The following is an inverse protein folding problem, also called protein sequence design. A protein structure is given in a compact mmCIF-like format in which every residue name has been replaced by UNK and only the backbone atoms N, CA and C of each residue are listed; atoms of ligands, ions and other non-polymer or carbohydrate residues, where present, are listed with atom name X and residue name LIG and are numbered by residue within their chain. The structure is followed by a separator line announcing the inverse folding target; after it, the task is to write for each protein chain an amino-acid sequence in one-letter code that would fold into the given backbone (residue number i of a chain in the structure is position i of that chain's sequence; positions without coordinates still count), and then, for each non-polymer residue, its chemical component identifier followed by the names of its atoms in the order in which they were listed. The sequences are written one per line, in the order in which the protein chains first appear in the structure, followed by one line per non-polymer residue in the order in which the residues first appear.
data_IF_503728054860
#
_entry.id   IF_503728054860
#
_cell.length_a   1.000
_cell.length_b   1.000
_cell.length_c   1.000
_cell.angle_alpha   90.00
_cell.angle_beta   90.00
_cell.angle_gamma   90.00
#
_symmetry.space_group_name_H-M   'P 1'
#
loop_
_entity.id
_entity.type
_entity.pdbx_description
1 polymer ?
#
# COMPACT_ATOMS: atom_id res chain seq x y z
N UNK A 1 -8.89 -8.99 25.68
CA UNK A 1 -10.16 -8.90 26.42
C UNK A 1 -10.95 -7.30 26.94
N UNK A 2 -11.98 -7.65 26.71
CA UNK A 2 -12.47 -5.91 26.64
C UNK A 2 -13.63 -6.24 28.29
N UNK A 3 -13.41 -5.34 29.06
CA UNK A 3 -14.02 -5.02 30.13
C UNK A 3 -15.14 -3.75 30.15
N UNK A 4 -16.13 -4.48 30.65
CA UNK A 4 -17.35 -3.26 30.83
C UNK A 4 -17.67 -3.15 32.28
N UNK A 5 -17.40 -1.84 32.20
CA UNK A 5 -17.59 -1.21 33.37
C UNK A 5 -18.61 -0.56 33.76
N UNK A 6 -19.61 -0.86 34.46
CA UNK A 6 -20.56 0.39 35.53
C UNK A 6 -21.02 0.08 37.14
N UNK A 7 -20.19 1.68 36.87
CA UNK A 7 -20.15 1.99 38.56
C UNK A 7 -19.06 0.94 39.09
N UNK A 8 -19.45 0.24 40.02
CA UNK A 8 -18.58 -1.23 40.84
C UNK A 8 -18.63 -2.02 40.36
N UNK A 9 -19.24 -2.58 39.21
CA UNK A 9 -19.67 -3.58 38.63
C UNK A 9 -18.46 -3.76 37.49
N UNK A 10 -17.42 -4.93 37.67
CA UNK A 10 -16.35 -5.17 36.38
C UNK A 10 -17.30 -6.02 35.18
N UNK A 11 -17.49 -6.17 34.55
CA UNK A 11 -17.41 -7.79 33.25
C UNK A 11 -16.48 -7.34 32.45
N UNK A 12 -16.52 -8.61 32.61
CA UNK A 12 -15.73 -9.52 31.25
C UNK A 12 -16.05 -9.46 30.29
N UNK A 13 -15.75 -9.40 28.78
CA UNK A 13 -16.63 -9.67 27.98
C UNK A 13 -15.50 -10.36 26.95
N UNK A 14 -16.41 -11.66 26.74
CA UNK A 14 -15.00 -12.64 26.16
C UNK A 14 -15.10 -12.16 23.93
N UNK A 15 -14.17 -12.21 23.85
CA UNK A 15 -13.59 -12.27 22.47
C UNK A 15 -14.31 -14.00 21.76
N UNK A 16 -14.97 -13.31 20.31
CA UNK A 16 -15.57 -14.36 20.15
C UNK A 16 -15.21 -14.31 17.94
N UNK A 17 -14.87 -15.18 17.60
CA UNK A 17 -15.30 -15.01 15.66
C UNK A 17 -16.08 -14.87 15.70
N UNK A 18 -15.66 -13.85 14.67
CA UNK A 18 -17.34 -12.82 14.07
C UNK A 18 -17.95 -13.79 12.84
N UNK A 19 -17.07 -14.81 12.33
CA UNK A 19 -17.19 -15.21 11.33
C UNK A 19 -18.46 -16.38 11.53
N UNK A 20 -18.11 -16.68 12.77
CA UNK A 20 -19.71 -17.94 13.44
C UNK A 20 -20.92 -17.36 13.63
N UNK A 21 -21.02 -16.08 13.49
CA UNK A 21 -22.26 -15.45 13.74
C UNK A 21 -22.56 -14.42 12.54
N UNK A 22 -21.84 -14.22 12.09
CA UNK A 22 -22.03 -13.03 11.12
C UNK A 22 -21.40 -13.32 9.26
N UNK A 23 -22.22 -12.80 8.51
CA UNK A 23 -21.88 -12.53 7.06
C UNK A 23 -20.68 -11.47 6.63
N UNK A 24 -19.93 -11.89 5.74
CA UNK A 24 -18.95 -10.51 5.64
C UNK A 24 -19.77 -8.89 4.99
N UNK A 25 -21.09 -9.34 4.10
CA UNK A 25 -21.93 -8.39 4.09
C UNK A 25 -22.05 -7.93 5.14
N UNK A 26 -22.06 -8.41 6.67
CA UNK A 26 -22.93 -7.93 7.90
C UNK A 26 -21.40 -6.87 8.35
N UNK A 27 -20.49 -7.15 8.14
CA UNK A 27 -19.13 -6.47 8.69
C UNK A 27 -19.42 -5.14 7.35
N UNK A 28 -19.43 -5.03 6.04
CA UNK A 28 -19.58 -4.21 4.97
C UNK A 28 -21.14 -3.19 5.61
N UNK A 29 -22.05 -3.66 5.68
CA UNK A 29 -23.37 -2.72 6.36
C UNK A 29 -22.48 -1.69 7.60
N UNK A 30 -22.06 -2.65 8.51
CA UNK A 30 -21.13 -2.18 10.17
C UNK A 30 -20.33 -0.37 9.25
N UNK A 31 -19.12 -1.02 8.52
CA UNK A 31 -18.51 -0.16 8.25
C UNK A 31 -19.27 0.58 7.51
N UNK A 32 -19.77 0.47 6.19
CA UNK A 32 -20.40 1.37 5.80
C UNK A 32 -21.57 2.33 6.64
N UNK A 33 -22.31 2.18 7.42
CA UNK A 33 -22.92 3.00 8.54
C UNK A 33 -22.31 3.49 9.26
N UNK A 34 -20.93 3.19 9.87
CA UNK A 34 -19.72 4.03 10.47
C UNK A 34 -18.58 4.54 10.00
N UNK A 35 -18.16 4.64 8.75
CA UNK A 35 -17.04 4.62 8.11
C UNK A 35 -15.79 5.44 9.20
N UNK A 36 -16.36 6.57 9.47
CA UNK A 36 -15.11 7.30 10.24
C UNK A 36 -14.62 6.60 11.40
N UNK A 37 -15.77 5.71 11.98
CA UNK A 37 -14.97 5.01 13.43
C UNK A 37 -14.35 3.62 13.14
N UNK A 38 -14.64 3.22 12.12
CA UNK A 38 -13.64 2.12 11.52
C UNK A 38 -12.65 2.44 10.87
N UNK A 39 -12.49 3.55 9.87
CA UNK A 39 -11.20 4.04 9.15
C UNK A 39 -10.37 4.92 9.97
N UNK A 40 -11.08 5.57 10.60
CA UNK A 40 -10.24 6.55 11.86
C UNK A 40 -9.99 7.87 10.83
N UNK A 41 -10.53 8.18 9.52
CA UNK A 41 -10.31 9.07 8.69
C UNK A 41 -11.67 9.41 8.44
N UNK A 42 -12.04 10.39 8.03
CA UNK A 42 -13.55 10.79 6.66
C UNK A 42 -13.20 10.86 5.93
N UNK A 43 -14.55 9.84 5.39
CA UNK A 43 -14.40 9.43 3.97
C UNK A 43 -15.99 9.81 3.44
N UNK A 44 -16.07 9.99 2.19
CA UNK A 44 -17.48 10.32 1.54
C UNK A 44 -17.57 9.09 1.00
N UNK A 45 -18.57 7.83 1.56
CA UNK A 45 -18.82 6.83 0.42
C UNK A 45 -20.12 7.09 -0.52
N UNK A 46 -19.03 6.55 -1.85
CA UNK A 46 -19.74 6.69 -3.46
C UNK A 46 -20.36 5.16 -3.82
N UNK A 47 -19.64 4.12 -3.69
CA UNK A 47 -19.94 2.60 -3.93
C UNK A 47 -20.44 2.17 -2.80
N UNK A 48 -20.97 0.72 -3.05
CA UNK A 48 -20.65 -0.04 -2.19
C UNK A 48 -21.21 -1.67 -3.16
N UNK A 49 -20.64 -2.53 -3.15
CA UNK A 49 -20.10 -3.94 -4.29
C UNK A 49 -20.31 -3.33 -5.32
N UNK A 50 -18.90 -2.63 -5.94
CA UNK A 50 -18.44 -2.00 -7.07
C UNK A 50 -17.86 -2.70 -8.16
N UNK A 51 -19.05 -2.83 -9.13
CA UNK A 51 -18.38 -3.84 -10.60
C UNK A 51 -17.19 -3.13 -10.90
N UNK A 52 -16.43 -3.90 -11.49
CA UNK A 52 -15.41 -3.62 -12.64
C UNK A 52 -15.10 -4.64 -13.36
N UNK A 53 -13.99 -4.36 -14.50
CA UNK A 53 -13.61 -5.19 -15.01
C UNK A 53 -12.73 -6.77 -14.39
N UNK A 54 -12.27 -5.70 -13.33
CA UNK A 54 -11.61 -6.42 -12.27
C UNK A 54 -12.00 -7.44 -10.91
N UNK A 55 -13.13 -7.09 -10.69
CA UNK A 55 -14.03 -7.50 -9.47
C UNK A 55 -14.47 -6.94 -9.30
N UNK A 56 -14.72 -7.48 -8.34
CA UNK A 56 -16.44 -6.43 -7.33
C UNK A 56 -15.48 -5.63 -6.11
N UNK A 57 -15.30 -4.47 -5.57
CA UNK A 57 -14.77 -3.95 -4.33
C UNK A 57 -16.18 -3.76 -3.62
N UNK A 58 -15.98 -4.05 -2.83
CA UNK A 58 -16.53 -3.84 -1.49
C UNK A 58 -17.09 -2.67 -0.68
N UNK A 59 -16.32 -1.57 -0.61
CA UNK A 59 -16.93 -0.18 -0.38
C UNK A 59 -15.96 1.22 -0.87
N UNK A 60 -16.24 1.77 -2.21
CA UNK A 60 -15.63 3.34 -2.61
C UNK A 60 -16.19 4.10 -1.74
N UNK A 61 -14.85 4.95 -1.58
CA UNK A 61 -15.45 6.26 -0.99
C UNK A 61 -14.17 7.29 -1.66
N UNK A 62 -14.72 8.40 -1.17
CA UNK A 62 -13.47 9.58 -1.47
C UNK A 62 -13.10 10.70 0.00
N UNK A 63 -11.75 10.19 0.13
CA UNK A 63 -11.11 11.40 1.09
C UNK A 63 -11.16 12.94 0.94
N UNK A 64 -10.82 13.63 2.14
CA UNK A 64 -11.04 15.20 2.25
C UNK A 64 -9.97 15.54 1.16
N UNK A 65 -8.71 14.85 0.47
CA UNK A 65 -8.06 15.51 -0.17
C UNK A 65 -8.61 14.69 -2.35
N UNK A 66 -9.45 14.43 -2.21
CA UNK A 66 -10.39 13.83 -3.18
C UNK A 66 -9.60 12.61 -3.66
N UNK A 67 -8.74 11.98 -2.98
CA UNK A 67 -8.33 10.91 -3.53
C UNK A 67 -9.10 9.51 -3.10
N UNK A 68 -9.55 8.39 -4.36
CA UNK A 68 -10.42 7.64 -3.79
C UNK A 68 -9.91 6.51 -3.44
N UNK A 69 -10.58 5.98 -2.20
CA UNK A 69 -10.42 5.25 -1.17
C UNK A 69 -11.43 3.69 -1.66
N UNK A 70 -10.64 2.62 -1.89
CA UNK A 70 -10.59 1.70 -2.38
C UNK A 70 -10.63 0.13 -0.99
N UNK A 71 -11.76 0.41 -0.55
CA UNK A 71 -12.03 -0.66 0.92
C UNK A 71 -12.74 -2.43 0.42
N UNK A 72 -11.36 -3.11 0.59
CA UNK A 72 -11.95 -4.60 0.94
C UNK A 72 -11.89 -4.92 2.24
N UNK A 73 -13.18 -5.74 2.73
CA UNK A 73 -13.40 -6.72 3.63
C UNK A 73 -13.15 -7.86 4.00
N UNK A 74 -12.41 -8.60 5.15
CA UNK A 74 -12.87 -9.91 5.19
C UNK A 74 -13.35 -10.34 6.40
N UNK A 75 -14.15 -11.03 7.21
CA UNK A 75 -14.77 -11.17 7.61
C UNK A 75 -14.17 -11.89 8.95
N UNK A 76 -13.31 -12.53 8.54
CA UNK A 76 -12.11 -13.46 8.92
C UNK A 76 -10.38 -13.29 8.57
N UNK A 77 -9.13 -14.25 8.81
CA UNK A 77 -8.34 -14.05 8.88
C UNK A 77 -7.83 -13.74 7.27
N UNK A 78 -7.04 -12.40 6.98
CA UNK A 78 -6.87 -11.73 5.56
C UNK A 78 -6.13 -12.82 4.93
N UNK A 79 -5.78 -13.32 3.56
CA UNK A 79 -4.81 -14.26 2.94
C UNK A 79 -4.37 -13.10 1.76
N UNK A 80 -3.54 -13.49 0.73
CA UNK A 80 -2.46 -13.13 0.23
C UNK A 80 -3.58 -12.19 -0.77
N UNK A 81 -5.00 -12.49 -1.44
CA UNK A 81 -5.54 -12.49 -1.88
C UNK A 81 -6.39 -11.23 -2.32
N UNK A 82 -6.48 -11.10 -0.91
CA UNK A 82 -6.75 -9.47 -0.54
C UNK A 82 -6.10 -8.63 -1.54
N UNK A 83 -4.67 -8.58 -1.06
CA UNK A 83 -3.82 -8.25 -1.72
C UNK A 83 -3.48 -7.63 -3.28
N UNK A 84 -3.77 -9.18 -3.52
CA UNK A 84 -4.28 -8.74 -5.39
C UNK A 84 -4.92 -8.22 -5.90
N UNK A 85 -6.10 -8.44 -5.13
CA UNK A 85 -7.20 -7.68 -5.58
C UNK A 85 -7.58 -6.16 -5.29
N UNK A 86 -7.11 -6.02 -4.12
CA UNK A 86 -6.95 -4.73 -4.31
C UNK A 86 -5.94 -3.69 -4.93
N UNK A 87 -4.44 -4.21 -5.33
CA UNK A 87 -3.69 -3.62 -6.47
C UNK A 87 -4.36 -4.21 -7.27
N UNK A 88 -5.02 -4.52 -8.14
CA UNK A 88 -5.71 -5.12 -9.18
C UNK A 88 -6.71 -3.93 -9.65
N UNK A 89 -7.49 -3.29 -8.31
CA UNK A 89 -8.47 -2.53 -8.55
C UNK A 89 -7.81 -1.16 -8.26
N UNK A 90 -6.97 -0.72 -7.37
CA UNK A 90 -5.89 0.24 -7.96
C UNK A 90 -5.43 0.33 -9.46
N UNK A 91 -5.13 -0.15 -9.60
CA UNK A 91 -4.62 -0.11 -10.72
C UNK A 91 -5.80 0.49 -12.01
N UNK A 92 -6.83 -0.22 -11.79
CA UNK A 92 -8.17 0.02 -12.85
C UNK A 92 -8.73 1.17 -12.61
N UNK A 93 -8.86 1.82 -11.53
CA UNK A 93 -9.05 3.14 -11.04
C UNK A 93 -8.16 4.05 -11.87
N UNK A 94 -6.70 4.09 -11.58
CA UNK A 94 -5.78 4.66 -11.50
C UNK A 94 -5.63 5.15 -13.25
N UNK A 95 -6.12 3.94 -14.35
CA UNK A 95 -5.46 4.04 -15.07
C UNK A 95 -7.18 4.33 -15.93
N UNK A 96 -8.48 3.82 -15.90
CA UNK A 96 -9.30 4.12 -16.70
C UNK A 96 -10.65 4.91 -15.97
N UNK A 97 -10.89 4.99 -14.87
CA UNK A 97 -11.70 5.98 -14.18
C UNK A 97 -11.14 7.26 -13.85
N UNK A 98 -12.02 7.77 -14.91
CA UNK A 98 -12.27 9.64 -15.14
C UNK A 98 -13.17 10.08 -14.10
N UNK A 99 -13.49 11.22 -13.60
CA UNK A 99 -14.11 11.89 -13.34
C UNK A 99 -15.99 11.79 -13.64
N UNK A 100 -16.23 11.35 -14.72
CA UNK A 100 -17.36 11.23 -15.39
C UNK A 100 -17.99 9.39 -14.90
N UNK A 101 -16.77 8.91 -15.39
CA UNK A 101 -17.28 7.71 -14.41
C UNK A 101 -17.05 7.26 -12.84
N UNK A 102 -16.54 7.72 -12.30
CA UNK A 102 -16.52 8.23 -10.62
C UNK A 102 -18.17 8.23 -10.72
N UNK A 103 -18.51 9.80 -10.66
CA UNK A 103 -19.75 10.24 -11.11
C UNK A 103 -21.13 9.16 -11.13
N UNK A 104 -20.62 8.24 -12.20
CA UNK A 104 -22.10 7.12 -12.65
C UNK A 104 -21.86 6.68 -11.31
N UNK A 105 -20.37 5.97 -10.58
CA UNK A 105 -20.78 4.69 -9.75
C UNK A 105 -21.37 5.48 -8.41
N UNK A 106 -21.20 7.19 -8.23
CA UNK A 106 -21.58 7.53 -7.32
C UNK A 106 -23.37 7.84 -7.57
N UNK A 107 -23.53 8.06 -8.67
CA UNK A 107 -24.92 8.19 -8.80
C UNK A 107 -25.66 6.50 -8.89
N UNK A 108 -25.52 5.77 -8.96
CA UNK A 108 -26.07 4.02 -8.54
C UNK A 108 -25.69 4.17 -6.97
N UNK A 109 -24.89 4.86 -6.74
CA UNK A 109 -25.06 4.68 -4.91
C UNK A 109 -25.78 5.89 -3.93
N UNK A 110 -25.37 7.34 -4.20
CA UNK A 110 -26.07 8.21 -3.37
C UNK A 110 -27.45 8.91 -3.94
N UNK A 111 -27.58 8.42 -5.01
CA UNK A 111 -28.66 8.45 -6.04
C UNK A 111 -28.59 9.87 -7.18
N UNK A 112 -29.38 10.28 -7.82
CA UNK A 112 -29.31 11.27 -9.08
C UNK A 112 -29.56 12.60 -8.45
N UNK A 113 -28.87 13.94 -8.92
CA UNK A 113 -29.40 15.04 -8.79
C UNK A 113 -29.84 15.36 -10.06
N UNK A 114 -30.72 16.42 -10.05
CA UNK A 114 -31.15 17.53 -11.01
C UNK A 114 -30.90 18.12 -11.27
N UNK A 115 -29.50 18.80 -11.00
CA UNK A 115 -28.63 19.70 -11.58
C UNK A 115 -27.82 19.24 -12.65
N UNK A 116 -27.64 20.04 -13.62
CA UNK A 116 -26.13 19.72 -14.51
C UNK A 116 -24.66 19.56 -13.41
N UNK A 117 -24.84 19.63 -12.33
CA UNK A 117 -23.65 19.46 -11.73
C UNK A 117 -23.40 18.02 -11.21
N UNK A 118 -22.17 17.33 -11.14
CA UNK A 118 -21.84 15.88 -11.19
C UNK A 118 -22.34 16.05 -9.46
N UNK A 119 -23.18 15.02 -8.88
CA UNK A 119 -23.40 14.57 -7.76
C UNK A 119 -22.16 14.35 -6.61
N UNK A 120 -21.12 13.85 -7.21
CA UNK A 120 -19.96 13.38 -6.61
C UNK A 120 -19.26 14.83 -6.12
N UNK A 121 -19.52 16.05 -7.04
CA UNK A 121 -18.90 17.11 -6.62
C UNK A 121 -19.77 17.94 -5.34
N UNK A 122 -21.14 17.92 -5.68
CA UNK A 122 -21.99 18.43 -4.68
C UNK A 122 -21.48 18.11 -3.25
N UNK A 123 -21.75 16.44 -3.53
CA UNK A 123 -22.17 15.89 -1.93
C UNK A 123 -20.42 15.70 -1.47
N UNK A 124 -19.23 15.59 -2.05
CA UNK A 124 -17.96 16.38 -1.79
C UNK A 124 -17.88 17.46 -0.84
N UNK A 125 -18.70 18.66 -1.78
CA UNK A 125 -18.82 19.99 -0.84
C UNK A 125 -19.53 20.28 0.37
N UNK A 126 -20.24 19.19 0.08
CA UNK A 126 -21.21 18.85 1.33
C UNK A 126 -21.03 18.52 2.35
N UNK A 127 -19.93 17.70 2.98
CA UNK A 127 -19.25 16.60 3.47
C UNK A 127 -18.14 17.75 3.81
N UNK A 128 -16.69 18.20 2.82
CA UNK A 128 -15.58 18.83 3.03
C UNK A 128 -15.84 20.19 3.31
N UNK A 129 -16.54 20.52 2.86
CA UNK A 129 -16.60 22.04 2.43
C UNK A 129 -16.02 22.32 1.04
N UNK A 130 -15.06 22.04 0.99
CA UNK A 130 -14.39 22.25 -0.29
C UNK A 130 -14.11 21.45 -1.38
N UNK A 131 -14.04 21.60 -2.76
CA UNK A 131 -13.65 20.91 -3.78
C UNK A 131 -12.29 20.92 -3.37
N UNK A 132 -11.50 19.85 -3.80
CA UNK A 132 -9.76 19.81 -4.88
C UNK A 132 -9.91 20.13 -5.95
N UNK A 133 -8.33 20.23 -6.30
CA UNK A 133 -8.28 20.75 -7.46
C UNK A 133 -8.35 19.65 -8.56
N UNK A 134 -8.29 18.79 -7.92
CA UNK A 134 -8.78 16.95 -8.91
C UNK A 134 -9.19 15.85 -7.69
N UNK A 135 -10.07 14.94 -8.30
CA UNK A 135 -9.87 14.24 -8.12
C UNK A 135 -9.73 12.77 -8.45
N UNK A 136 -9.81 11.91 -7.66
CA UNK A 136 -8.85 10.43 -7.90
C UNK A 136 -7.53 10.50 -8.42
N UNK A 137 -6.72 11.63 -8.02
CA UNK A 137 -5.63 11.67 -8.01
C UNK A 137 -4.76 10.63 -7.77
N UNK A 138 -5.09 10.00 -6.36
CA UNK A 138 -4.36 8.85 -5.90
C UNK A 138 -5.54 7.98 -5.34
N UNK A 139 -4.93 7.05 -5.04
CA UNK A 139 -6.32 5.68 -4.39
C UNK A 139 -5.42 5.03 -3.59
N UNK A 140 -6.26 5.35 -2.28
CA UNK A 140 -5.69 4.47 -1.03
C UNK A 140 -6.29 3.47 -1.01
N UNK A 141 -6.19 2.30 -0.84
CA UNK A 141 -6.22 0.87 -0.37
C UNK A 141 -6.43 1.16 1.41
N UNK A 142 -7.82 0.44 1.98
CA UNK A 142 -8.00 0.21 3.02
C UNK A 142 -8.47 -1.26 3.24
N UNK A 143 -7.71 -2.27 3.71
CA UNK A 143 -8.06 -3.37 4.33
C UNK A 143 -8.59 -3.84 5.49
N UNK A 144 -9.77 -4.67 5.28
CA UNK A 144 -10.31 -4.21 7.34
C UNK A 144 -10.44 -6.16 7.07
N UNK A 145 -9.77 -6.39 7.85
CA UNK A 145 -10.02 -8.14 8.95
C UNK A 145 -10.06 -8.91 10.37
N UNK A 146 -10.16 -9.95 10.58
CA UNK A 146 -10.27 -9.74 11.89
C UNK A 146 -8.31 -10.36 12.24
N UNK A 147 -7.71 -10.69 11.43
CA UNK A 147 -6.57 -10.81 11.33
C UNK A 147 -5.95 -10.74 10.07
N UNK A 148 -4.69 -10.35 10.11
CA UNK A 148 -3.90 -10.09 9.28
C UNK A 148 -2.29 -10.82 9.52
N UNK A 149 -2.23 -11.83 9.05
CA UNK A 149 -0.70 -12.80 9.02
C UNK A 149 0.27 -12.06 8.62
N UNK A 150 1.54 -12.32 9.26
CA UNK A 150 2.85 -11.68 9.86
C UNK A 150 3.14 -11.17 8.50
N UNK A 151 2.99 -12.12 7.94
CA UNK A 151 3.63 -12.19 5.85
C UNK A 151 2.52 -11.90 4.72
N UNK A 152 1.52 -11.47 5.07
CA UNK A 152 0.58 -11.08 4.23
C UNK A 152 1.04 -8.80 4.59
N UNK A 153 0.93 -8.82 6.26
CA UNK A 153 1.34 -7.25 6.53
C UNK A 153 2.44 -7.50 5.99
N UNK A 154 3.87 -8.15 6.15
CA UNK A 154 5.38 -8.04 5.09
C UNK A 154 5.03 -7.68 3.69
N UNK A 155 3.89 -8.71 2.95
CA UNK A 155 4.06 -7.87 1.40
C UNK A 155 2.98 -6.64 1.91
N UNK A 156 2.29 -6.30 2.46
CA UNK A 156 1.35 -4.87 2.36
C UNK A 156 2.39 -4.02 2.68
N UNK A 157 3.30 -3.89 3.73
CA UNK A 157 4.48 -3.01 4.17
C UNK A 157 4.82 -2.18 2.33
N UNK A 158 4.99 -3.03 1.53
CA UNK A 158 5.59 -2.82 0.11
C UNK A 158 4.74 -2.15 -0.85
N UNK A 159 3.46 -1.92 -0.20
CA UNK A 159 2.31 -1.47 -1.51
C UNK A 159 2.15 0.01 -0.22
N UNK A 160 2.33 1.12 -1.56
CA UNK A 160 2.36 2.61 -1.03
C UNK A 160 0.52 3.08 -1.14
N UNK A 161 0.52 3.76 0.16
CA UNK A 161 -0.72 4.48 0.10
C UNK A 161 -1.80 3.15 0.73
N UNK A 162 -1.80 2.42 1.51
CA UNK A 162 -2.04 1.83 2.26
C UNK A 162 -2.99 1.50 3.70
N UNK A 163 -4.07 1.03 3.92
CA UNK A 163 -4.22 1.42 5.64
C UNK A 163 -4.73 -0.38 5.90
N UNK A 164 -4.57 -0.95 6.96
CA UNK A 164 -4.51 -2.12 7.52
C UNK A 164 -5.30 -1.73 9.17
N UNK A 165 -6.62 -2.50 8.86
CA UNK A 165 -7.18 -2.39 10.33
C UNK A 165 -7.39 -3.32 10.49
N UNK A 166 -7.09 -4.28 11.47
CA UNK A 166 -7.72 -5.02 12.35
C UNK A 166 -8.77 -5.30 13.32
N UNK A 167 -9.46 -6.05 13.29
CA UNK A 167 -10.80 -5.77 14.16
C UNK A 167 -11.26 -7.43 14.70
N UNK A 168 -11.72 -6.81 16.70
CA UNK A 168 -11.98 -7.89 17.61
C UNK A 168 -13.39 -8.12 17.67
N UNK A 169 -13.91 -8.91 17.29
CA UNK A 169 -15.40 -9.23 18.19
C UNK A 169 -15.64 -9.62 19.32
N UNK A 170 -16.31 -9.17 19.90
CA UNK A 170 -17.14 -9.45 21.47
C UNK A 170 -18.06 -9.45 21.43
N UNK A 171 -18.93 -10.54 22.39
CA UNK A 171 -20.23 -10.55 22.73
C UNK A 171 -20.34 -11.04 24.73
N UNK A 172 -21.01 -10.02 24.81
CA UNK A 172 -21.32 -9.67 26.38
C UNK A 172 -22.31 -11.13 27.01
N UNK A 173 -22.33 -11.75 27.83
CA UNK A 173 -23.16 -12.78 28.90
C UNK A 173 -24.55 -12.03 28.48
N UNK A 174 -24.71 -10.76 28.45
CA UNK A 174 -26.30 -10.35 27.92
C UNK A 174 -26.04 -10.34 26.66
N UNK A 175 -25.72 -11.04 25.70
CA UNK A 175 -25.93 -10.79 24.03
C UNK A 175 -25.56 -9.80 23.51
N UNK A 176 -24.96 -8.76 24.01
CA UNK A 176 -24.98 -7.18 23.87
C UNK A 176 -23.41 -7.48 22.67
N UNK A 177 -23.59 -6.92 21.25
CA UNK A 177 -22.14 -6.74 20.42
C UNK A 177 -21.10 -5.53 20.81
N UNK A 178 -19.89 -6.02 20.88
CA UNK A 178 -18.59 -5.00 20.56
C UNK A 178 -17.90 -5.34 19.60
N UNK A 179 -17.37 -4.10 18.67
CA UNK A 179 -16.15 -4.35 18.13
C UNK A 179 -14.99 -3.28 18.07
N UNK A 180 -14.32 -3.94 18.54
CA UNK A 180 -12.71 -3.06 18.28
C UNK A 180 -11.69 -3.14 17.25
N UNK A 181 -11.81 -1.78 16.95
CA UNK A 181 -10.37 -1.64 15.54
C UNK A 181 -10.07 -1.08 15.97
N UNK A 182 -8.47 -1.87 15.34
CA UNK A 182 -7.33 -0.96 15.47
C UNK A 182 -6.41 -0.70 14.00
N UNK A 183 -6.05 0.15 13.91
CA UNK A 183 -5.01 -0.35 12.54
C UNK A 183 -3.59 -0.39 12.90
N UNK A 184 -3.17 -1.10 12.19
CA UNK A 184 -2.13 -2.00 11.97
C UNK A 184 -0.96 -1.56 11.12
N UNK A 185 -1.45 -0.47 10.32
CA UNK A 185 -0.50 0.37 9.29
C UNK A 185 -1.04 1.52 9.38
N UNK A 186 -0.59 2.97 9.12
CA UNK A 186 -0.65 3.96 8.72
C UNK A 186 -0.95 4.13 7.38
N UNK A 187 -1.35 4.81 6.57
CA UNK A 187 -1.05 5.75 5.01
C UNK A 187 0.02 6.65 5.44
N UNK A 188 0.79 6.96 4.39
CA UNK A 188 1.83 8.30 4.42
C UNK A 188 0.72 8.97 3.63
N UNK A 189 -0.15 9.88 4.52
CA UNK A 189 -0.87 10.63 4.05
C UNK A 189 0.10 12.01 4.34
N UNK A 190 0.94 12.20 5.04
CA UNK A 190 2.04 13.57 4.77
C UNK A 190 2.20 14.19 2.98
N UNK A 191 1.26 14.43 2.66
CA UNK A 191 1.27 15.48 1.48
C UNK A 191 1.38 16.94 2.13
N UNK A 192 1.75 17.63 3.66
CA UNK A 192 1.69 18.57 4.05
C UNK A 192 2.84 18.76 5.06
N UNK A 193 3.77 19.29 4.93
CA UNK A 193 5.25 19.78 5.76
C UNK A 193 4.37 20.50 6.86
N UNK A 194 4.03 19.20 7.97
CA UNK A 194 3.84 20.03 9.08
C UNK A 194 4.73 19.72 10.07
N UNK A 195 5.69 21.34 10.63
CA UNK A 195 6.69 20.86 11.56
C UNK A 195 6.22 20.24 12.61
N UNK A 196 6.16 19.21 12.80
CA UNK A 196 5.96 18.42 14.31
C UNK A 196 7.85 18.21 14.51
N UNK A 197 7.49 18.29 15.99
CA UNK A 197 8.82 17.79 16.66
C UNK A 197 9.61 17.02 16.31
N UNK A 198 11.09 17.33 15.98
CA UNK A 198 11.86 16.32 15.68
C UNK A 198 12.19 15.03 16.27
N UNK A 199 11.59 13.93 15.30
CA UNK A 199 11.73 12.77 15.52
C UNK A 199 13.40 12.65 15.25
N UNK A 200 13.96 11.66 16.04
CA UNK A 200 15.26 11.09 16.09
C UNK A 200 15.74 10.60 14.58
N UNK A 201 16.26 11.05 13.92
CA UNK A 201 16.64 10.47 12.61
C UNK A 201 17.34 9.31 13.04
N UNK A 202 16.68 8.16 11.90
CA UNK A 202 16.81 6.51 12.30
C UNK A 202 18.38 6.12 11.64
N UNK A 203 18.86 5.35 12.03
CA UNK A 203 20.23 5.18 11.67
C UNK A 203 20.46 5.05 10.41
N UNK A 204 19.37 4.60 9.50
CA UNK A 204 19.31 4.53 7.92
C UNK A 204 19.09 5.66 7.63
N UNK A 205 18.28 6.99 7.98
CA UNK A 205 18.22 7.74 7.11
C UNK A 205 19.61 8.39 6.37
N UNK A 206 20.39 8.54 6.87
CA UNK A 206 21.82 9.14 6.61
C UNK A 206 22.69 7.88 5.50
N UNK A 207 21.96 6.36 5.47
CA UNK A 207 22.42 5.97 5.05
C UNK A 207 21.83 6.06 3.39
N UNK A 208 21.21 6.25 3.52
CA UNK A 208 19.79 6.35 2.27
C UNK A 208 20.16 7.49 1.56
N UNK A 209 20.15 8.84 2.56
CA UNK A 209 20.63 9.92 1.67
C UNK A 209 22.18 9.79 0.91
N UNK A 210 23.05 9.29 1.60
CA UNK A 210 24.26 8.81 0.70
C UNK A 210 24.26 8.13 -0.51
N UNK A 211 23.71 6.86 -0.38
CA UNK A 211 23.48 6.05 -1.58
C UNK A 211 23.00 6.80 -2.10
N UNK A 212 21.46 7.63 -2.44
CA UNK A 212 21.03 8.45 -3.44
C UNK A 212 21.97 9.21 -3.88
N UNK A 213 22.46 10.26 -2.96
CA UNK A 213 23.63 11.26 -3.79
C UNK A 213 24.54 10.41 -4.58
N UNK A 214 24.96 9.05 -4.54
CA UNK A 214 25.70 8.49 -5.17
C UNK A 214 25.21 8.04 -6.73
N UNK A 215 24.18 7.35 -6.43
CA UNK A 215 23.06 6.94 -7.51
C UNK A 215 23.11 8.27 -8.67
N UNK A 216 22.95 9.56 -8.03
CA UNK A 216 22.53 10.81 -8.83
C UNK A 216 23.46 11.12 -9.87
N UNK A 217 25.20 10.52 -9.61
CA UNK A 217 26.03 10.68 -10.04
C UNK A 217 26.31 9.56 -10.67
N UNK A 218 25.77 8.58 -11.12
CA UNK A 218 26.22 7.13 -11.64
C UNK A 218 24.84 6.96 -12.94
N UNK A 219 23.95 7.66 -12.40
CA UNK A 219 22.64 7.72 -13.71
C UNK A 219 22.91 9.01 -14.38
N UNK A 220 22.37 8.94 -15.57
CA UNK A 220 21.58 10.12 -16.28
C UNK A 220 20.50 10.39 -15.79
N UNK A 221 20.85 11.93 -16.17
CA UNK A 221 19.14 12.86 -15.38
C UNK A 221 17.75 12.64 -15.69
N UNK A 222 18.06 11.84 -16.75
CA UNK A 222 16.51 11.38 -17.46
C UNK A 222 15.87 10.15 -16.84
N UNK A 223 17.11 9.74 -15.38
CA UNK A 223 16.49 8.42 -14.69
C UNK A 223 16.32 9.16 -13.52
N UNK A 224 16.86 10.32 -12.75
CA UNK A 224 17.23 10.85 -11.41
C UNK A 224 15.93 11.42 -11.35
N UNK A 225 14.98 11.25 -11.75
CA UNK A 225 13.25 11.47 -10.97
C UNK A 225 13.04 10.26 -10.05
N UNK A 226 13.44 10.48 -8.64
CA UNK A 226 13.47 9.48 -7.37
C UNK A 226 12.53 10.42 -6.82
N UNK A 227 11.32 9.51 -6.22
CA UNK A 227 10.69 9.45 -5.05
C UNK A 227 11.33 9.03 -3.62
N UNK A 228 11.53 9.55 -2.83
CA UNK A 228 12.01 9.44 -1.69
C UNK A 228 10.98 8.63 -1.08
N UNK A 229 10.57 7.16 -0.54
CA UNK A 229 9.29 7.08 0.17
C UNK A 229 10.16 6.01 1.30
N UNK A 230 10.30 6.91 2.28
CA UNK A 230 10.89 5.66 3.77
C UNK A 230 9.83 5.26 4.12
N UNK A 231 9.80 4.08 3.91
CA UNK A 231 8.78 3.07 4.66
C UNK A 231 9.02 1.70 5.45
N UNK A 232 8.94 1.76 6.82
CA UNK A 232 9.41 0.48 7.45
C UNK A 232 9.70 0.43 8.79
N UNK A 233 9.01 -0.57 9.47
CA UNK A 233 9.34 -0.49 11.08
C UNK A 233 10.93 -0.15 11.40
N UNK A 234 11.16 0.13 12.52
CA UNK A 234 12.79 0.84 13.46
C UNK A 234 13.75 -0.80 12.86
N UNK A 235 13.54 -1.58 12.46
CA UNK A 235 14.05 -2.70 12.32
C UNK A 235 14.50 -2.96 10.55
N UNK A 236 13.48 -2.39 9.83
CA UNK A 236 13.30 -2.93 8.56
C UNK A 236 12.67 -1.46 7.79
N UNK A 237 13.94 -0.67 6.72
CA UNK A 237 13.34 0.31 6.22
C UNK A 237 13.96 0.41 4.61
N UNK A 238 13.57 0.69 4.11
CA UNK A 238 13.60 0.90 2.37
C UNK A 238 13.22 2.17 1.50
N UNK A 239 14.18 2.27 0.36
CA UNK A 239 13.49 3.39 -0.13
C UNK A 239 13.97 3.36 -1.84
N UNK A 240 12.69 3.73 -2.19
CA UNK A 240 12.30 3.61 -3.79
C UNK A 240 12.93 4.40 -5.00
N UNK A 241 13.39 4.03 -6.09
CA UNK A 241 13.81 4.76 -7.04
C UNK A 241 12.25 4.17 -8.01
N UNK A 242 11.76 5.29 -8.19
CA UNK A 242 10.49 5.20 -8.96
C UNK A 242 10.66 5.31 -10.40
N UNK A 243 10.57 4.23 -11.52
CA UNK A 243 10.06 4.82 -12.78
C UNK A 243 9.32 5.90 -12.97
N UNK A 244 8.40 6.25 -13.62
CA UNK A 244 6.99 7.15 -13.63
C UNK A 244 6.12 5.81 -13.47
N UNK A 245 6.12 5.09 -12.95
CA UNK A 245 5.08 3.91 -12.48
C UNK A 245 5.27 3.71 -11.56
N UNK A 246 4.25 3.80 -10.16
CA UNK A 246 4.40 3.33 -8.99
C UNK A 246 4.44 1.79 -8.65
N UNK A 247 4.49 0.72 -9.78
CA UNK A 247 3.63 -0.58 -9.78
C UNK A 247 5.11 -1.48 -10.09
N UNK A 248 5.95 -0.14 -10.72
CA UNK A 248 7.32 -0.92 -10.95
C UNK A 248 8.41 0.06 -10.59
N UNK A 249 9.02 -0.91 -9.71
CA UNK A 249 10.15 -0.16 -9.63
C UNK A 249 11.47 -0.53 -9.04
N UNK A 250 12.76 0.02 -9.00
CA UNK A 250 13.63 -0.69 -8.06
C UNK A 250 13.82 0.07 -6.96
N UNK A 251 14.39 -0.74 -5.53
CA UNK A 251 14.29 -0.75 -4.58
C UNK A 251 15.49 -1.13 -3.54
N UNK A 252 16.24 -0.06 -3.09
CA UNK A 252 17.06 -0.46 -1.33
C UNK A 252 16.47 -0.63 -0.17
N UNK A 253 16.23 -1.75 0.19
CA UNK A 253 16.34 -1.87 1.68
C UNK A 253 17.62 -1.98 2.67
N UNK A 254 17.34 -1.87 3.69
CA UNK A 254 17.98 -2.05 4.82
C UNK A 254 17.28 -2.93 5.94
N UNK A 255 17.59 -3.98 6.67
CA UNK A 255 17.46 -4.76 7.57
C UNK A 255 18.13 -4.97 8.65
N UNK A 256 17.66 -4.56 9.89
CA UNK A 256 18.16 -5.00 10.97
C UNK A 256 18.87 -6.28 11.17
N UNK A 257 19.46 -6.48 12.13
CA UNK A 257 20.15 -8.17 12.15
C UNK A 257 21.15 -8.05 13.31
N UNK A 258 21.56 -8.82 14.04
CA UNK A 258 22.20 -8.91 14.90
C UNK A 258 23.84 -8.35 14.90
N UNK A 259 24.22 -8.88 13.78
CA UNK A 259 25.53 -8.16 13.46
C UNK A 259 25.76 -7.24 12.16
N UNK A 260 24.90 -6.25 12.53
CA UNK A 260 24.45 -5.12 11.53
C UNK A 260 23.21 -5.44 10.90
N UNK A 261 23.34 -3.92 9.74
CA UNK A 261 22.24 -4.51 8.78
C UNK A 261 22.05 -5.05 6.99
N UNK A 262 21.38 -6.19 6.63
CA UNK A 262 21.62 -6.60 6.17
C UNK A 262 20.80 -5.28 5.23
N UNK A 263 21.43 -5.41 3.53
CA UNK A 263 21.31 -4.34 2.30
C UNK A 263 21.18 -5.17 1.10
N UNK A 264 20.20 -4.90 0.37
CA UNK A 264 19.32 -5.40 -0.55
C UNK A 264 19.05 -4.33 -1.45
N UNK A 265 19.39 -4.61 -2.93
CA UNK A 265 18.84 -3.87 -4.19
C UNK A 265 17.61 -4.82 -4.60
N UNK A 266 16.65 -4.71 -5.01
CA UNK A 266 15.54 -5.29 -5.36
C UNK A 266 14.97 -4.55 -6.66
N UNK A 267 14.55 -5.38 -7.67
CA UNK A 267 13.09 -4.92 -8.72
C UNK A 267 12.00 -5.26 -8.48
N UNK A 268 10.73 -5.08 -8.52
CA UNK A 268 9.68 -5.30 -8.21
C UNK A 268 8.27 -5.03 -9.26
N UNK A 269 7.84 -6.29 -10.12
CA UNK A 269 6.35 -5.60 -10.81
C UNK A 269 5.12 -6.10 -9.98
N UNK A 270 4.19 -4.85 -9.52
CA UNK A 270 3.73 -5.02 -8.84
C UNK A 270 2.10 -5.26 -9.69
N UNK A 271 2.51 -4.87 -10.66
CA UNK A 271 1.10 -4.30 -11.91
C UNK A 271 0.71 -5.49 -12.49
N UNK A 272 1.32 -6.28 -12.13
CA UNK A 272 1.05 -7.69 -12.47
C UNK A 272 0.78 -7.66 -14.46
N UNK A 273 1.55 -7.13 -15.39
CA UNK A 273 1.18 -6.35 -16.43
C UNK A 273 1.84 -8.07 -17.44
N UNK A 274 1.09 -8.45 -17.62
CA UNK A 274 1.62 -9.85 -18.40
C UNK A 274 2.91 -9.50 -20.12
N UNK A 275 3.02 -8.52 -20.24
CA UNK A 275 3.36 -7.66 -20.99
C UNK A 275 4.91 -7.83 -20.28
N UNK A 276 5.29 -6.71 -19.31
CA UNK A 276 6.67 -6.68 -18.64
C UNK A 276 6.87 -8.24 -17.97
N UNK A 277 6.29 -8.91 -17.94
CA UNK A 277 6.86 -10.20 -17.13
C UNK A 277 7.25 -10.94 -18.19
N UNK A 278 6.46 -11.31 -18.93
CA UNK A 278 6.83 -12.06 -20.35
C UNK A 278 8.77 -11.16 -20.79
N UNK A 279 8.48 -10.05 -20.93
CA UNK A 279 10.28 -9.75 -21.08
C UNK A 279 10.82 -9.96 -20.19
N UNK A 280 10.35 -9.59 -18.87
CA UNK A 280 11.41 -10.22 -17.88
C UNK A 280 12.02 -11.66 -17.94
N UNK A 281 11.06 -12.48 -17.79
CA UNK A 281 11.11 -14.50 -17.98
C UNK A 281 11.94 -14.20 -19.75
N UNK A 282 11.97 -13.47 -20.33
CA UNK A 282 12.76 -14.05 -21.41
C UNK A 282 14.62 -13.23 -21.70
N UNK A 283 14.36 -12.99 -20.53
CA UNK A 283 16.32 -12.07 -20.23
C UNK A 283 16.59 -12.86 -19.34
N UNK A 284 16.11 -13.50 -18.53
CA UNK A 284 16.56 -13.97 -16.94
C UNK A 284 17.76 -14.14 -16.79
N UNK A 285 18.35 -14.51 -17.89
CA UNK A 285 19.81 -15.39 -17.72
C UNK A 285 20.47 -14.18 -17.77
N UNK A 286 20.18 -13.73 -18.95
CA UNK A 286 20.89 -12.15 -19.38
C UNK A 286 20.94 -11.46 -17.88
N UNK A 287 20.07 -10.77 -17.22
CA UNK A 287 19.50 -10.07 -16.16
C UNK A 287 20.48 -10.70 -15.06
N UNK A 288 20.44 -11.97 -14.71
CA UNK A 288 21.34 -12.78 -13.73
C UNK A 288 22.92 -12.06 -13.92
N UNK A 289 23.02 -12.26 -15.18
CA UNK A 289 24.45 -12.41 -15.05
C UNK A 289 25.19 -11.08 -15.40
N UNK A 290 24.14 -9.90 -16.19
CA UNK A 290 24.65 -8.27 -15.83
C UNK A 290 24.10 -7.66 -14.77
N UNK A 291 23.56 -8.13 -13.73
CA UNK A 291 23.34 -7.50 -12.46
C UNK A 291 24.34 -8.39 -11.44
N UNK A 292 24.28 -9.48 -11.61
CA UNK A 292 25.82 -10.56 -10.45
C UNK A 292 24.69 -10.97 -9.76
N UNK A 293 23.20 -10.93 -9.75
CA UNK A 293 22.71 -11.83 -9.08
C UNK A 293 23.04 -13.78 -8.56
N UNK A 294 23.24 -13.98 -7.47
CA UNK A 294 23.53 -15.58 -7.22
C UNK A 294 22.41 -16.00 -6.82
N UNK A 295 21.25 -15.46 -6.39
CA UNK A 295 20.34 -16.06 -6.33
C UNK A 295 19.13 -16.59 -7.22
N UNK A 296 18.15 -17.26 -7.10
CA UNK A 296 17.44 -18.20 -7.70
C UNK A 296 16.34 -16.73 -8.22
N UNK A 297 15.92 -16.30 -9.65
CA UNK A 297 14.77 -15.27 -9.53
C UNK A 297 13.45 -16.30 -10.18
N UNK A 298 12.92 -16.01 -9.17
CA UNK A 298 11.67 -16.87 -8.78
C UNK A 298 10.96 -16.58 -10.19
N UNK A 299 10.32 -18.37 -10.70
CA UNK A 299 9.33 -18.80 -11.45
C UNK A 299 8.29 -17.51 -11.83
N UNK A 300 8.31 -16.78 -12.65
CA UNK A 300 6.99 -16.40 -13.35
C UNK A 300 5.60 -17.09 -13.01
N UNK A 301 4.71 -16.70 -12.24
CA UNK A 301 3.72 -17.31 -12.51
C UNK A 301 2.22 -16.68 -12.89
N UNK A 302 1.34 -16.61 -13.78
CA UNK A 302 0.41 -15.74 -13.89
C UNK A 302 -0.10 -15.35 -12.29
N UNK A 303 -0.38 -14.31 -11.93
CA UNK A 303 -0.53 -13.52 -10.98
C UNK A 303 0.12 -13.77 -10.05
N UNK A 304 1.63 -14.00 -10.10
CA UNK A 304 2.64 -13.84 -9.07
C UNK A 304 3.38 -13.26 -9.15
N UNK A 305 3.64 -11.92 -8.11
CA UNK A 305 4.71 -10.84 -8.12
C UNK A 305 6.60 -11.33 -9.02
N UNK A 306 6.92 -10.91 -9.57
CA UNK A 306 8.29 -11.15 -10.30
C UNK A 306 9.01 -10.13 -9.40
N UNK A 307 10.08 -10.82 -9.14
CA UNK A 307 10.84 -10.22 -8.25
C UNK A 307 12.50 -10.14 -8.16
N UNK A 308 13.50 -9.74 -8.46
CA UNK A 308 14.70 -9.76 -8.70
C UNK A 308 15.21 -9.47 -7.41
N UNK A 309 16.43 -9.64 -6.71
CA UNK A 309 16.87 -9.56 -5.96
C UNK A 309 18.19 -9.57 -6.02
N UNK A 310 19.38 -8.49 -5.14
CA UNK A 310 20.92 -8.88 -5.20
C UNK A 310 21.55 -8.17 -3.64
N UNK A 311 21.52 -9.03 -2.54
CA UNK A 311 22.07 -8.87 -1.52
C UNK A 311 23.24 -8.18 -1.70
N UNK A 312 23.17 -7.53 -1.37
CA UNK A 312 25.00 -6.13 -0.84
C UNK A 312 25.98 -6.57 0.02
N UNK A 313 25.14 -6.87 1.23
CA UNK A 313 26.32 -7.24 2.15
C UNK A 313 25.52 -6.88 3.74
N UNK A 314 26.16 -6.55 4.61
CA UNK A 314 26.12 -6.08 5.89
C UNK A 314 26.62 -4.50 6.11
N UNK A 315 25.32 -3.44 6.50
CA UNK A 315 25.99 -2.22 6.98
C UNK A 315 26.66 -2.12 8.43
N UNK A 316 27.54 -2.35 8.82
CA UNK A 316 28.42 -1.99 9.88
C UNK A 316 29.15 -0.61 10.06
N UNK A 317 29.59 0.03 11.03
CA UNK A 317 30.49 1.01 10.50
C UNK A 317 31.93 1.33 9.60
N UNK A 318 32.30 0.08 10.35
CA UNK A 318 33.48 -0.68 9.20
C UNK A 318 33.70 -0.64 7.70
N UNK A 319 31.93 -1.13 7.28
CA UNK A 319 31.43 -1.60 5.99
C UNK A 319 30.55 -0.51 5.07
N UNK A 320 30.53 0.12 6.18
CA UNK A 320 29.53 1.44 5.90
C UNK A 320 29.85 2.00 4.86
N UNK A 321 31.17 2.59 3.83
CA UNK A 321 31.59 3.16 2.70
C UNK A 321 31.31 2.39 1.67
N UNK A 322 31.99 1.53 1.47
CA UNK A 322 31.68 -0.48 0.57
C UNK A 322 30.35 -0.27 0.32
N UNK A 323 29.44 -0.37 1.77
CA UNK A 323 27.88 -1.15 1.13
C UNK A 323 27.32 0.16 0.54
N UNK A 324 27.41 1.48 0.75
CA UNK A 324 27.18 2.78 0.19
C UNK A 324 27.49 2.30 -1.24
N UNK A 325 28.96 2.39 -1.64
CA UNK A 325 29.29 2.31 -2.95
C UNK A 325 28.92 0.84 -4.06
N UNK A 326 28.95 -0.02 -3.74
CA UNK A 326 28.34 -0.90 -3.90
C UNK A 326 26.88 -1.13 -4.10
N UNK A 327 25.80 -0.68 -2.88
CA UNK A 327 24.35 -0.43 -3.09
C UNK A 327 24.16 0.74 -4.15
N UNK A 328 24.71 1.98 -4.44
CA UNK A 328 24.59 2.86 -5.33
C UNK A 328 24.80 2.34 -6.36
N UNK A 329 26.13 1.60 -6.85
CA UNK A 329 26.54 1.01 -8.16
C UNK A 329 25.31 -0.02 -8.86
N UNK A 330 24.95 -0.71 -7.52
CA UNK A 330 23.76 -1.47 -8.06
C UNK A 330 22.66 -1.13 -8.31
N UNK A 331 21.95 -0.26 -7.71
CA UNK A 331 20.55 0.51 -8.13
C UNK A 331 21.01 1.18 -9.43
N UNK A 332 22.15 1.75 -9.67
CA UNK A 332 22.69 2.63 -11.24
C UNK A 332 22.42 1.23 -12.03
N UNK A 333 22.77 -0.25 -11.97
CA UNK A 333 22.68 -1.04 -12.92
C UNK A 333 21.87 -1.56 -12.82
N UNK A 334 20.53 -1.86 -12.38
CA UNK A 334 19.57 -2.16 -12.04
C UNK A 334 18.67 -1.38 -12.98
N UNK A 335 18.75 0.13 -12.43
CA UNK A 335 17.88 1.18 -13.62
C UNK A 335 18.29 0.67 -15.34
N UNK A 336 19.83 0.95 -15.43
CA UNK A 336 20.47 0.99 -16.45
C UNK A 336 20.07 0.03 -17.69
N UNK A 337 20.15 -1.53 -17.07
CA UNK A 337 19.63 -2.64 -17.55
C UNK A 337 17.76 -2.84 -17.81
N UNK A 338 17.33 -2.65 -16.72
CA UNK A 338 16.01 -2.37 -17.36
C UNK A 338 15.01 -1.56 -17.62
N UNK A 339 15.52 -0.24 -18.25
CA UNK A 339 15.10 1.18 -18.78
C UNK A 339 15.40 0.56 -20.51
N UNK A 340 16.33 -0.04 -20.94
CA UNK A 340 15.98 -0.84 -22.23
C UNK A 340 14.97 -1.26 -22.39
N UNK A 341 15.08 -2.56 -21.55
CA UNK A 341 14.00 -3.39 -21.58
C UNK A 341 12.63 -3.16 -21.79
N UNK A 342 11.93 -2.34 -20.66
CA UNK A 342 10.64 -2.14 -20.75
C UNK A 342 9.86 -0.77 -21.12
N UNK A 343 11.18 0.19 -21.90
CA UNK A 343 11.20 1.20 -22.78
C UNK A 343 10.17 2.45 -22.23
N UNK A 344 8.81 2.48 -22.93
CA UNK A 344 8.10 3.11 -22.97
C UNK A 344 6.30 2.67 -22.76
N UNK A 345 7.34 1.74 -21.97
CA UNK A 345 6.03 0.51 -21.10
C UNK A 345 5.89 0.76 -20.09
N UNK A 346 6.60 1.04 -19.37
CA UNK A 346 6.56 1.94 -18.26
C UNK A 346 6.51 3.74 -18.20
#
# INVERSE_FOLDING_TARGET
MLIKINRKEVVAIPQEQYQVKHLEKHLEEIVENAPEAFLGMDVLLIGRQVRTERGIIDLLGLDKDGNTVIIELKRNESTREIISQAISYRSHFRRKINIEKLNKIAEGYIGQTSDDNLIIKQKFKEKFGTLPGELNKKQIIVLIAEQFPEEVLADLEEIADHVCIEFTYYVSPTGEEYMAARRTSEPDLSGTKDTGPETKSNEFDTFFAEVIKRVKTLVPSSLSTFKNTYAGSPQTQWVRFHWHHTDVHVGLFAKQRKSGALVSVYFTNWSLDPAIAKILNGQRKALSVSLGITGTVDDYAPNKRTSIEKTIGQLTDSSRTKVIEEAAQAVASFLGELKPLLGEKL
#
